data_IF_703486868161
#
_entry.id   IF_703486868161
#
_cell.length_a   1.000
_cell.length_b   1.000
_cell.length_c   1.000
_cell.angle_alpha   90.00
_cell.angle_beta   90.00
_cell.angle_gamma   90.00
#
_symmetry.space_group_name_H-M   'P 1'
#
loop_
_entity.id
_entity.type
_entity.pdbx_description
1 polymer ?
#
# COMPACT_ATOMS: atom_id res chain seq x y z
N UNK A 1 3.16 -21.71 -0.90
CA UNK A 1 4.78 -21.02 -1.08
C UNK A 1 4.45 -19.75 0.04
N UNK A 2 6.09 -19.82 1.16
CA UNK A 2 6.12 -18.83 1.65
C UNK A 2 6.79 -17.12 1.33
N UNK A 3 5.87 -16.07 1.39
CA UNK A 3 5.88 -15.07 0.67
C UNK A 3 6.43 -13.55 1.59
N UNK A 4 7.43 -12.83 1.32
CA UNK A 4 7.89 -11.98 1.75
C UNK A 4 6.66 -10.73 1.00
N UNK A 5 6.16 -9.70 1.92
CA UNK A 5 5.06 -8.93 1.01
C UNK A 5 5.98 -7.45 0.94
N UNK A 6 5.94 -7.08 0.37
CA UNK A 6 6.11 -5.41 0.07
C UNK A 6 5.37 -4.79 0.54
N UNK A 7 5.04 -4.02 1.51
CA UNK A 7 4.06 -3.12 2.45
C UNK A 7 4.79 -1.68 2.82
N UNK A 8 3.59 -0.80 1.98
CA UNK A 8 3.96 0.70 1.74
C UNK A 8 2.87 1.39 3.01
N UNK A 9 1.65 0.00 3.46
CA UNK A 9 0.69 0.77 4.36
C UNK A 9 -0.34 1.59 3.03
N UNK A 10 -0.59 1.58 1.79
CA UNK A 10 -1.10 1.55 1.03
C UNK A 10 -2.08 1.14 0.92
N UNK A 11 -3.35 1.11 0.13
CA UNK A 11 -4.33 -0.17 0.10
C UNK A 11 -4.02 -1.61 -1.13
N UNK A 12 -3.21 -1.06 -2.11
CA UNK A 12 -2.25 -2.08 -3.55
C UNK A 12 -1.59 -3.08 -2.82
N UNK A 13 -0.39 -2.64 -1.99
CA UNK A 13 0.34 -3.65 -0.97
C UNK A 13 -0.58 -4.08 -0.35
N UNK A 14 -1.48 -4.06 0.43
CA UNK A 14 -2.33 -4.38 1.83
C UNK A 14 -3.07 -5.80 0.55
N UNK A 15 -3.73 -5.13 -0.18
CA UNK A 15 -4.61 -6.00 -0.90
C UNK A 15 -3.99 -7.24 -1.65
N UNK A 16 -2.56 -6.69 -2.48
CA UNK A 16 -1.69 -7.89 -2.99
C UNK A 16 -1.72 -8.83 -1.94
N UNK A 17 -1.36 -8.85 -0.76
CA UNK A 17 -1.11 -9.74 0.21
C UNK A 17 -1.92 -10.50 1.03
N UNK A 18 -3.22 -9.57 0.92
CA UNK A 18 -4.72 -10.65 1.05
C UNK A 18 -4.73 -11.76 -0.48
N UNK A 19 -4.54 -11.13 -1.42
CA UNK A 19 -4.92 -12.03 -2.56
C UNK A 19 -4.07 -12.99 -3.01
N UNK A 20 -2.71 -13.12 -2.45
CA UNK A 20 -1.87 -13.93 -2.46
C UNK A 20 -2.30 -15.13 -0.99
N UNK A 21 -2.25 -14.54 0.30
CA UNK A 21 -3.22 -15.68 1.12
C UNK A 21 -4.64 -16.23 0.53
N UNK A 22 -5.22 -15.68 0.14
CA UNK A 22 -6.85 -16.17 -0.33
C UNK A 22 -6.27 -17.25 -1.39
N UNK A 23 -5.11 -17.28 -2.11
CA UNK A 23 -4.77 -18.21 -2.72
C UNK A 23 -3.81 -19.38 -2.48
N UNK A 24 -3.69 -19.53 -0.69
CA UNK A 24 -2.79 -20.43 -0.25
C UNK A 24 -1.81 -19.80 0.32
N UNK A 25 -1.34 -18.49 -0.56
CA UNK A 25 0.04 -18.45 0.11
C UNK A 25 0.07 -18.28 1.65
N UNK A 26 1.32 -18.33 2.21
CA UNK A 26 1.89 -17.83 3.69
C UNK A 26 2.44 -16.67 3.90
N UNK A 27 2.29 -15.92 4.47
CA UNK A 27 2.43 -14.01 4.40
C UNK A 27 3.71 -14.09 5.45
N UNK A 28 4.93 -14.51 5.14
CA UNK A 28 6.14 -14.77 6.17
C UNK A 28 6.67 -13.70 6.93
N UNK A 29 6.58 -12.60 5.96
CA UNK A 29 7.49 -10.99 6.59
C UNK A 29 6.67 -10.09 5.86
N UNK A 30 7.18 -9.31 6.36
CA UNK A 30 6.34 -7.58 5.60
C UNK A 30 7.60 -7.09 5.51
N UNK A 31 8.22 -6.88 4.04
CA UNK A 31 9.43 -6.05 3.84
C UNK A 31 9.13 -4.33 3.41
N UNK A 32 9.46 -3.71 3.80
CA UNK A 32 8.94 -1.99 4.31
C UNK A 32 10.31 -1.18 3.79
N UNK A 33 10.54 -0.30 2.57
CA UNK A 33 10.81 0.91 2.34
C UNK A 33 10.70 2.09 3.25
N UNK A 34 12.15 2.54 4.59
CA UNK A 34 11.42 3.81 5.07
C UNK A 34 12.50 4.78 4.50
N UNK A 35 11.67 5.55 3.77
CA UNK A 35 12.60 6.80 2.70
C UNK A 35 13.02 7.71 3.48
N UNK A 36 14.15 8.47 3.45
CA UNK A 36 14.62 9.41 4.55
C UNK A 36 14.49 10.74 3.78
N UNK A 37 13.98 10.98 2.65
CA UNK A 37 13.63 12.06 1.57
C UNK A 37 12.07 11.65 1.05
N UNK A 38 11.27 12.99 0.17
CA UNK A 38 9.94 12.98 -0.26
C UNK A 38 10.27 12.64 -1.84
N UNK A 39 11.52 12.70 -1.67
CA UNK A 39 11.95 12.55 -3.46
C UNK A 39 12.29 11.22 -4.09
N UNK A 40 12.09 10.40 -3.09
CA UNK A 40 12.20 9.02 -3.92
C UNK A 40 10.99 8.26 -4.42
N UNK A 41 10.62 8.54 -6.18
CA UNK A 41 9.67 8.56 -6.65
C UNK A 41 9.26 6.98 -6.56
N UNK A 42 9.73 6.00 -6.37
CA UNK A 42 9.55 4.74 -6.61
C UNK A 42 8.73 4.12 -4.84
N UNK A 43 8.96 5.08 -4.16
CA UNK A 43 9.09 4.60 -2.64
C UNK A 43 8.33 5.40 -1.53
N UNK A 44 8.36 6.91 -2.25
CA UNK A 44 7.70 7.89 -1.66
C UNK A 44 5.67 7.70 -0.98
N UNK A 45 5.56 7.69 0.02
CA UNK A 45 4.41 7.23 0.58
C UNK A 45 4.32 8.39 1.61
N UNK A 46 3.52 9.30 2.18
CA UNK A 46 3.15 10.17 2.99
C UNK A 46 3.34 10.20 4.71
N UNK A 47 2.55 8.30 4.79
CA UNK A 47 3.00 8.35 6.02
C UNK A 47 3.68 6.42 5.90
N UNK A 48 4.71 6.52 5.52
CA UNK A 48 5.92 5.19 5.50
C UNK A 48 6.03 4.97 6.44
N UNK A 49 6.59 6.10 7.26
CA UNK A 49 6.87 5.84 9.02
C UNK A 49 6.23 4.81 9.63
N UNK A 50 5.17 4.92 9.42
CA UNK A 50 3.94 4.10 9.99
C UNK A 50 3.60 2.70 9.61
N UNK A 51 4.70 2.11 8.31
CA UNK A 51 4.64 1.01 7.82
C UNK A 51 5.06 -0.17 8.93
N UNK A 52 5.34 0.22 10.35
CA UNK A 52 6.19 -0.88 11.02
C UNK A 52 4.41 -1.31 11.45
N UNK A 53 3.62 -0.64 11.98
CA UNK A 53 2.26 -0.46 12.14
C UNK A 53 1.79 -2.05 11.52
N UNK A 54 1.74 -2.34 9.96
CA UNK A 54 1.08 -2.72 9.34
C UNK A 54 1.48 -4.10 9.36
N UNK A 55 2.99 -4.62 9.03
CA UNK A 55 3.47 -5.82 10.00
C UNK A 55 3.16 -6.75 11.14
N UNK A 56 2.87 -5.81 11.94
CA UNK A 56 2.53 -5.46 13.74
C UNK A 56 0.90 -6.03 13.34
N UNK A 57 0.42 -5.64 12.93
CA UNK A 57 -1.27 -5.67 12.66
C UNK A 57 -1.45 -6.92 12.03
N UNK A 58 -0.51 -7.58 11.26
CA UNK A 58 -0.49 -8.86 10.31
C UNK A 58 -0.15 -9.45 11.67
N UNK A 59 0.71 -9.68 12.36
CA UNK A 59 1.67 -10.45 13.42
C UNK A 59 2.97 -10.66 12.26
N UNK A 60 3.02 -10.31 11.65
CA UNK A 60 4.10 -11.03 10.96
C UNK A 60 5.68 -9.97 11.25
N UNK A 61 7.01 -10.70 11.37
CA UNK A 61 8.17 -10.21 11.47
C UNK A 61 8.55 -9.17 10.04
N UNK A 62 9.46 -8.04 10.58
CA UNK A 62 8.98 -6.63 9.37
C UNK A 62 10.83 -6.92 8.97
N UNK A 63 11.28 -6.72 7.64
CA UNK A 63 12.37 -6.61 7.24
C UNK A 63 12.68 -5.04 6.92
N UNK A 64 12.97 -4.11 7.31
CA UNK A 64 12.47 -2.76 7.21
C UNK A 64 14.26 -2.24 6.14
N UNK A 65 14.34 -1.44 5.32
CA UNK A 65 15.57 -0.76 4.39
C UNK A 65 15.17 -0.06 4.25
N UNK A 66 16.37 1.15 3.94
CA UNK A 66 16.59 2.53 3.15
C UNK A 66 16.69 2.27 2.11
N UNK A 67 15.79 3.08 1.00
CA UNK A 67 15.77 2.90 -0.20
C UNK A 67 16.69 3.48 -1.30
N UNK A 68 17.92 2.91 -1.54
CA UNK A 68 19.37 3.24 -2.20
C UNK A 68 19.25 2.75 -3.60
N UNK A 69 18.37 2.50 -4.15
CA UNK A 69 18.26 1.77 -5.41
C UNK A 69 18.02 0.50 -5.61
N UNK A 70 17.83 -0.35 -6.94
CA UNK A 70 17.25 -1.46 -6.37
C UNK A 70 18.27 -2.74 -6.17
N UNK A 71 19.49 -2.43 -5.35
CA UNK A 71 20.31 -3.46 -4.73
C UNK A 71 19.71 -3.46 -3.29
N UNK A 72 19.60 -2.61 -2.99
CA UNK A 72 18.81 -2.19 -1.23
C UNK A 72 17.77 -2.89 -1.33
N UNK A 73 16.54 -3.07 -1.83
CA UNK A 73 15.36 -4.07 -2.16
C UNK A 73 15.65 -5.60 -2.53
N UNK A 74 16.42 -5.62 -3.09
CA UNK A 74 16.97 -7.29 -3.40
C UNK A 74 18.13 -7.62 -1.95
N UNK A 75 18.71 -6.41 -1.54
CA UNK A 75 19.71 -7.32 -0.05
C UNK A 75 17.89 -7.50 0.96
N UNK A 76 17.14 -6.85 1.05
CA UNK A 76 16.11 -7.35 1.74
C UNK A 76 15.25 -8.42 1.80
N UNK A 77 15.17 -8.65 0.20
CA UNK A 77 14.59 -9.78 -0.51
C UNK A 77 15.34 -11.26 0.19
N UNK A 78 16.62 -10.85 0.31
CA UNK A 78 17.75 -12.10 0.43
C UNK A 78 17.59 -12.31 2.64
N UNK A 79 17.55 -11.16 3.00
CA UNK A 79 17.65 -11.25 4.14
C UNK A 79 16.11 -11.90 4.70
N UNK A 80 14.96 -10.99 3.74
CA UNK A 80 13.34 -12.15 4.21
C UNK A 80 13.88 -13.98 4.01
N UNK A 81 14.37 -13.87 2.87
CA UNK A 81 14.45 -15.31 2.56
C UNK A 81 15.41 -16.52 3.57
N UNK A 82 16.39 -15.16 3.85
CA UNK A 82 17.44 -16.42 4.76
C UNK A 82 16.69 -16.29 6.21
N UNK A 83 16.25 -15.29 6.70
CA UNK A 83 15.71 -15.47 8.20
C UNK A 83 14.35 -15.42 8.13
N UNK A 84 13.25 -15.49 7.44
CA UNK A 84 12.11 -16.23 7.63
C UNK A 84 11.41 -16.66 6.53
N UNK A 85 12.16 -17.73 5.76
CA UNK A 85 12.33 -18.58 4.47
C UNK A 85 11.08 -17.92 2.98
N UNK A 86 11.40 -16.93 2.92
CA UNK A 86 10.55 -16.57 1.88
C UNK A 86 11.20 -16.43 0.76
N UNK A 87 10.28 -17.52 0.00
CA UNK A 87 10.48 -18.26 -1.47
C UNK A 87 9.87 -16.96 -2.41
N UNK A 88 9.48 -16.35 -2.37
CA UNK A 88 8.95 -15.30 -3.18
C UNK A 88 8.83 -14.03 -2.71
N UNK A 89 8.19 -12.78 -3.08
CA UNK A 89 7.66 -11.23 -2.93
C UNK A 89 6.46 -11.08 -3.72
N UNK A 90 5.93 -10.96 -2.86
CA UNK A 90 4.52 -10.53 -3.62
C UNK A 90 4.25 -9.33 -3.24
N UNK A 91 3.75 -8.00 -4.05
CA UNK A 91 3.67 -6.76 -4.34
C UNK A 91 2.37 -6.42 -4.89
N UNK A 92 2.41 -5.21 -4.59
CA UNK A 92 0.91 -4.21 -5.37
C UNK A 92 0.55 -3.77 -6.64
N UNK A 93 1.38 -3.72 -7.67
CA UNK A 93 1.65 -3.08 -8.76
C UNK A 93 0.93 -3.29 -9.55
N UNK A 94 -0.01 -2.41 -10.11
CA UNK A 94 -1.20 -2.58 -10.98
C UNK A 94 -0.91 -2.06 -12.04
N UNK A 95 -0.10 -1.31 -12.99
CA UNK A 95 0.24 -1.15 -14.32
C UNK A 95 0.97 -0.44 -14.62
N UNK A 96 2.16 -0.03 -13.57
CA UNK A 96 3.44 0.67 -13.42
C UNK A 96 4.26 -0.41 -14.34
N UNK A 97 4.80 -0.56 -15.65
CA UNK A 97 5.59 -1.55 -16.24
C UNK A 97 7.25 -1.17 -15.26
N UNK A 98 7.32 -0.29 -14.62
CA UNK A 98 8.59 0.33 -14.35
C UNK A 98 8.92 -0.42 -12.77
N UNK A 99 7.32 0.10 -12.31
CA UNK A 99 7.91 -0.83 -10.76
C UNK A 99 7.48 -2.39 -11.03
N UNK A 100 6.50 -3.32 -11.88
CA UNK A 100 7.08 -4.43 -11.84
C UNK A 100 8.64 -5.01 -12.45
N UNK A 101 9.39 -4.18 -13.23
CA UNK A 101 10.52 -4.49 -13.90
C UNK A 101 11.22 -4.23 -12.64
N UNK A 102 11.36 -3.10 -11.86
CA UNK A 102 12.45 -2.99 -10.69
C UNK A 102 12.24 -4.04 -9.73
N UNK A 103 10.85 -4.58 -9.28
CA UNK A 103 10.49 -5.48 -8.45
C UNK A 103 10.72 -6.93 -8.98
N UNK A 104 10.48 -7.09 -9.65
CA UNK A 104 11.18 -8.40 -10.38
C UNK A 104 12.67 -8.52 -10.84
N UNK A 105 13.17 -7.46 -11.26
CA UNK A 105 14.69 -7.41 -11.11
C UNK A 105 15.30 -7.65 -9.78
N UNK A 106 14.62 -7.00 -8.60
CA UNK A 106 15.15 -7.20 -7.37
C UNK A 106 15.15 -9.05 -6.89
N UNK A 107 14.00 -9.04 -6.99
CA UNK A 107 13.09 -10.55 -6.49
C UNK A 107 14.52 -11.40 -7.55
N UNK A 108 14.61 -10.86 -9.03
CA UNK A 108 15.84 -12.42 -9.45
C UNK A 108 17.03 -12.29 -9.19
N UNK A 109 17.67 -10.66 -8.62
CA UNK A 109 18.42 -10.69 -7.58
C UNK A 109 18.97 -11.37 -6.16
N UNK A 110 17.78 -11.38 -5.59
CA UNK A 110 17.71 -11.96 -4.43
C UNK A 110 17.22 -13.41 -4.54
N UNK A 111 17.13 -14.21 -5.28
CA UNK A 111 17.29 -15.59 -5.73
C UNK A 111 15.94 -16.13 -5.66
N UNK A 112 14.69 -14.91 -5.28
CA UNK A 112 13.39 -15.26 -5.08
C UNK A 112 12.58 -14.84 -6.45
N UNK A 113 10.80 -15.50 -6.44
CA UNK A 113 10.00 -15.03 -7.65
C UNK A 113 9.24 -13.99 -6.91
N UNK A 114 8.71 -12.97 -8.28
CA UNK A 114 7.83 -11.97 -7.88
C UNK A 114 6.28 -12.34 -8.33
N UNK A 115 5.22 -11.97 -7.31
CA UNK A 115 4.25 -12.12 -7.47
C UNK A 115 3.73 -10.40 -7.62
N UNK A 116 2.87 -10.30 -8.77
CA UNK A 116 1.74 -8.95 -9.30
C UNK A 116 0.54 -9.55 -8.89
N UNK A 117 -0.26 -10.08 -8.24
CA UNK A 117 -1.83 -10.68 -8.09
C UNK A 117 -2.63 -10.01 -8.62
N UNK A 118 -2.39 -8.25 -8.67
CA UNK A 118 -2.59 -7.15 -9.02
C UNK A 118 -2.87 -6.91 -10.10
N UNK A 119 -2.03 -7.26 -11.09
CA UNK A 119 -1.44 -6.54 -12.68
C UNK A 119 -2.89 -6.97 -13.19
N UNK A 120 -3.23 -5.66 -14.05
CA UNK A 120 -4.41 -5.34 -15.28
C UNK A 120 -5.85 -5.02 -14.89
N UNK A 121 -5.45 -5.10 -12.92
CA UNK A 121 -6.44 -4.96 -12.43
C UNK A 121 -7.46 -3.55 -12.06
N UNK A 122 -7.20 -2.42 -12.64
CA UNK A 122 -7.20 -1.44 -12.58
C UNK A 122 -8.95 -0.84 -12.97
N UNK A 123 -9.33 0.24 -12.85
CA UNK A 123 -10.77 0.39 -13.18
C UNK A 123 -11.80 1.10 -12.20
N UNK A 124 -12.40 1.23 -12.75
CA UNK A 124 -13.56 2.18 -11.58
C UNK A 124 -14.03 1.48 -10.30
N UNK A 125 -14.21 0.26 -10.33
CA UNK A 125 -14.85 -0.71 -9.66
C UNK A 125 -13.99 -1.10 -8.40
N UNK A 126 -12.28 -0.44 -8.87
CA UNK A 126 -11.30 -0.87 -8.23
C UNK A 126 -11.53 -0.32 -6.08
N UNK A 127 -11.76 0.51 -6.24
CA UNK A 127 -11.98 0.88 -4.32
C UNK A 127 -12.93 -0.07 -4.11
N UNK A 128 -14.47 0.11 -4.55
CA UNK A 128 -15.19 -0.64 -3.85
C UNK A 128 -14.81 -2.07 -3.64
N UNK A 129 -14.46 -2.74 -4.45
CA UNK A 129 -13.71 -4.41 -4.61
C UNK A 129 -13.09 -4.55 -3.53
N UNK A 130 -12.37 -3.59 -3.16
CA UNK A 130 -11.72 -3.21 -1.82
C UNK A 130 -12.51 -3.13 -0.53
N UNK A 131 -13.44 -1.78 -0.46
CA UNK A 131 -14.43 -1.97 0.80
C UNK A 131 -15.40 -3.46 0.88
N UNK A 132 -15.77 -4.02 -0.56
CA UNK A 132 -16.21 -5.54 -0.19
C UNK A 132 -15.23 -6.48 0.54
N UNK A 133 -14.35 -6.45 0.50
CA UNK A 133 -13.55 -7.45 0.91
C UNK A 133 -13.04 -6.86 2.32
N UNK A 134 -13.83 -6.43 3.00
CA UNK A 134 -13.40 -5.75 4.16
C UNK A 134 -12.27 -4.71 4.78
N UNK A 135 -11.99 -4.25 3.62
CA UNK A 135 -10.75 -3.37 3.37
C UNK A 135 -11.08 -1.84 4.32
N UNK A 136 -10.67 -1.32 5.04
CA UNK A 136 -10.68 0.33 5.49
C UNK A 136 -9.76 0.86 5.19
N UNK A 137 -9.76 1.92 4.55
CA UNK A 137 -8.96 2.99 3.65
C UNK A 137 -9.32 4.19 4.04
N UNK A 138 -8.34 5.03 4.50
CA UNK A 138 -8.01 6.29 4.21
C UNK A 138 -7.64 6.91 3.90
N UNK A 139 -7.82 8.21 3.10
CA UNK A 139 -7.26 8.87 2.36
C UNK A 139 -6.81 10.23 2.66
N UNK A 140 -4.87 9.86 2.24
CA UNK A 140 -4.36 10.36 2.89
C UNK A 140 -3.26 11.49 2.38
N UNK A 141 -3.57 11.31 0.56
CA UNK A 141 -3.45 12.49 -0.62
C UNK A 141 -4.50 12.27 -1.49
N UNK A 142 -4.71 13.69 -2.36
CA UNK A 142 -4.98 14.05 -3.34
C UNK A 142 -4.47 15.25 -4.16
N UNK A 143 -4.54 14.54 -5.29
CA UNK A 143 -4.19 15.52 -6.48
C UNK A 143 -4.68 15.93 -7.68
N UNK A 144 -5.84 14.88 -7.81
CA UNK A 144 -6.88 14.97 -9.28
C UNK A 144 -7.54 16.14 -9.17
N UNK A 145 -7.94 16.56 -9.95
CA UNK A 145 -9.23 17.47 -10.19
C UNK A 145 -10.55 16.96 -9.76
N UNK A 146 -11.06 17.55 -9.08
CA UNK A 146 -12.78 16.98 -8.84
C UNK A 146 -12.10 16.30 -6.87
N UNK A 147 -10.91 16.10 -6.52
CA UNK A 147 -10.61 15.35 -5.32
C UNK A 147 -9.56 16.94 -4.46
N UNK A 148 -10.96 17.19 -3.54
CA UNK A 148 -10.89 18.73 -2.66
C UNK A 148 -10.34 18.01 -1.36
N UNK A 149 -9.99 18.88 -0.45
CA UNK A 149 -9.19 18.91 0.53
C UNK A 149 -10.62 17.92 1.87
N UNK A 150 -11.58 17.93 1.73
CA UNK A 150 -12.83 17.03 2.14
C UNK A 150 -12.69 15.98 1.85
N UNK A 151 -11.51 15.13 1.17
CA UNK A 151 -11.48 13.67 1.09
C UNK A 151 -10.45 13.41 2.20
N UNK A 152 -9.63 14.44 2.21
CA UNK A 152 -8.45 14.03 3.21
C UNK A 152 -8.56 13.82 4.71
N UNK A 153 -8.11 12.91 5.04
CA UNK A 153 -8.98 11.79 6.23
C UNK A 153 -10.31 11.11 6.04
N UNK A 154 -10.81 11.41 5.08
CA UNK A 154 -12.29 10.37 4.71
C UNK A 154 -11.83 8.66 4.38
N UNK A 155 -12.48 8.30 5.27
CA UNK A 155 -12.80 6.99 5.05
C UNK A 155 -13.45 6.86 4.16
N UNK A 156 -13.25 5.78 3.11
CA UNK A 156 -13.81 5.23 1.51
C UNK A 156 -14.69 3.80 2.03
N UNK A 157 -16.04 4.82 1.99
CA UNK A 157 -17.13 3.48 2.31
C UNK A 157 -17.76 3.47 0.68
N UNK A 158 -18.89 2.50 1.00
CA UNK A 158 -19.05 2.26 -0.55
C UNK A 158 -19.50 2.98 -1.38
N UNK A 159 -20.61 3.90 -0.28
CA UNK A 159 -20.67 5.53 -1.22
C UNK A 159 -20.11 6.54 -1.88
N UNK A 160 -18.84 6.53 -1.06
CA UNK A 160 -17.69 7.15 -1.27
C UNK A 160 -16.85 6.29 -2.64
N UNK A 161 -16.58 5.61 -2.06
CA UNK A 161 -16.25 4.62 -3.97
C UNK A 161 -16.61 5.09 -5.06
N UNK A 162 -17.81 4.95 -4.76
CA UNK A 162 -18.86 4.93 -6.11
C UNK A 162 -18.96 6.49 -6.32
N UNK A 163 -18.98 8.03 -5.68
CA UNK A 163 -18.64 8.71 -5.87
C UNK A 163 -17.17 9.30 -6.69
N UNK A 164 -16.02 8.72 -6.13
CA UNK A 164 -15.05 8.78 -6.37
C UNK A 164 -15.48 7.94 -8.23
N UNK A 165 -15.79 7.19 -8.41
CA UNK A 165 -15.98 6.37 -9.81
C UNK A 165 -16.77 7.72 -10.53
N UNK A 166 -17.97 8.31 -10.43
CA UNK A 166 -18.35 9.71 -10.45
C UNK A 166 -17.44 10.88 -11.25
N UNK A 167 -16.97 11.10 -10.47
CA UNK A 167 -15.34 12.20 -10.00
C UNK A 167 -14.22 11.79 -10.74
N UNK A 168 -13.76 10.28 -10.97
CA UNK A 168 -13.00 9.89 -11.93
C UNK A 168 -13.47 10.18 -13.49
N UNK A 169 -14.48 9.61 -13.63
CA UNK A 169 -15.43 9.84 -15.09
C UNK A 169 -15.69 11.17 -15.64
N UNK A 170 -16.52 12.39 -14.15
CA UNK A 170 -16.19 13.58 -15.02
C UNK A 170 -15.12 14.26 -15.06
N UNK A 171 -13.88 14.24 -14.31
CA UNK A 171 -12.65 15.24 -14.80
C UNK A 171 -11.45 14.20 -14.82
N UNK A 172 -11.73 12.76 -15.69
CA UNK A 172 -10.77 12.36 -16.56
C UNK A 172 -9.65 11.71 -15.63
N UNK A 173 -9.57 11.11 -14.23
CA UNK A 173 -8.75 10.69 -13.89
C UNK A 173 -8.78 9.34 -13.53
N UNK A 174 -8.04 8.25 -13.14
CA UNK A 174 -8.08 6.84 -12.66
C UNK A 174 -8.59 6.62 -11.77
N UNK A 175 -9.80 6.05 -11.29
CA UNK A 175 -10.38 5.85 -10.04
C UNK A 175 -9.93 4.85 -9.17
N UNK A 176 -8.67 4.05 -9.75
CA UNK A 176 -7.74 2.95 -8.73
C UNK A 176 -6.79 3.64 -7.92
N UNK A 177 -6.85 5.46 -8.41
CA UNK A 177 -5.59 5.90 -8.17
C UNK A 177 -4.10 5.52 -8.62
N UNK A 178 -3.94 4.49 -9.77
CA UNK A 178 -2.74 4.08 -9.88
C UNK A 178 -2.24 5.31 -10.54
N UNK A 179 -2.17 6.56 -11.12
CA UNK A 179 -1.28 7.58 -11.61
C UNK A 179 -1.23 8.77 -10.40
N UNK A 180 -1.45 8.31 -9.28
CA UNK A 180 -0.96 9.30 -8.43
C UNK A 180 -2.20 10.25 -7.79
N UNK A 181 -3.60 10.08 -8.03
CA UNK A 181 -4.46 10.73 -8.09
C UNK A 181 -4.58 11.16 -6.63
N UNK A 182 -4.94 9.77 -6.09
CA UNK A 182 -5.00 9.83 -4.37
C UNK A 182 -4.05 9.06 -3.96
N UNK A 183 -3.64 9.09 -2.02
CA UNK A 183 -3.14 7.85 -1.92
C UNK A 183 -4.08 7.41 -0.39
N UNK A 184 -3.96 6.02 -0.37
CA UNK A 184 -4.70 5.85 0.66
C UNK A 184 -3.55 5.32 2.06
N UNK A 185 -4.41 5.03 3.07
CA UNK A 185 -3.62 4.36 4.06
C UNK A 185 -4.69 3.14 4.75
N UNK A 186 -3.84 2.17 4.87
CA UNK A 186 -5.13 1.05 5.37
C UNK A 186 -5.34 0.90 6.83
N UNK A 187 -6.29 1.45 7.37
CA UNK A 187 -6.61 1.10 9.26
C UNK A 187 -7.21 -0.40 9.46
N UNK A 188 -7.60 -1.16 8.67
CA UNK A 188 -8.69 -2.26 8.80
C UNK A 188 -8.54 -3.19 7.29
N UNK A 189 -7.93 -4.68 7.79
CA UNK A 189 -8.35 -5.23 6.45
C UNK A 189 -8.35 -7.02 7.21
N UNK A 190 -8.58 -7.82 5.90
CA UNK A 190 -8.77 -9.49 6.72
C UNK A 190 -7.33 -9.92 6.99
N UNK A 191 -6.38 -9.20 6.57
CA UNK A 191 -4.93 -9.83 7.21
C UNK A 191 -4.20 -9.38 8.54
N UNK A 192 -5.42 -8.41 9.17
CA UNK A 192 -5.11 -7.74 10.50
C UNK A 192 -5.54 -8.51 11.27
N UNK A 193 -4.89 -8.73 12.68
CA UNK A 193 -5.19 -9.28 14.14
C UNK A 193 -5.42 -8.16 14.88
N UNK A 194 -5.25 -6.87 14.75
CA UNK A 194 -5.27 -5.40 15.60
C UNK A 194 -5.35 -4.35 14.26
N UNK A 195 -6.50 -3.60 14.46
CA UNK A 195 -6.81 -2.76 13.68
C UNK A 195 -5.42 -1.26 13.49
N UNK A 196 -5.25 -0.59 12.92
CA UNK A 196 -4.29 0.68 13.22
C UNK A 196 -5.29 1.77 13.34
N UNK A 197 -5.53 2.25 14.16
CA UNK A 197 -6.04 3.63 14.58
C UNK A 197 -5.70 5.06 14.51
N UNK A 198 -5.60 5.87 13.76
CA UNK A 198 -4.91 7.43 13.41
C UNK A 198 -5.41 8.04 14.91
N UNK A 199 -4.27 8.23 15.51
CA UNK A 199 -4.57 9.53 16.96
C UNK A 199 -4.76 11.06 16.90
N UNK A 200 -3.66 11.17 15.55
CA UNK A 200 -3.55 12.63 15.16
C UNK A 200 -2.97 12.43 14.14
N UNK A 201 -3.66 13.41 13.13
CA UNK A 201 -3.06 13.87 12.14
C UNK A 201 -3.47 15.23 11.55
N UNK A 202 -2.87 15.87 10.84
CA UNK A 202 -2.65 17.26 10.18
C UNK A 202 -2.81 17.17 8.64
N UNK A 203 -3.86 17.69 8.28
CA UNK A 203 -4.00 18.11 7.11
C UNK A 203 -3.66 19.55 6.27
N UNK A 204 -2.35 19.49 5.44
CA UNK A 204 -2.35 20.86 4.19
C UNK A 204 -2.61 20.70 2.97
N UNK A 205 -3.14 21.84 2.42
CA UNK A 205 -4.11 22.10 1.23
C UNK A 205 -3.13 23.35 0.47
N UNK A 206 -2.89 22.63 -0.71
CA UNK A 206 -2.24 24.57 -1.42
C UNK A 206 -2.67 24.85 -2.56
N UNK A 207 -3.84 24.32 -2.72
CA UNK A 207 -5.28 25.20 -3.57
C UNK A 207 -5.73 23.67 -4.80
N UNK A 208 -4.60 22.89 -4.94
CA UNK A 208 -4.55 21.86 -5.87
C UNK A 208 -4.42 20.88 -5.60
N UNK A 209 -3.47 20.33 -4.24
CA UNK A 209 -2.78 18.99 -3.91
C UNK A 209 -3.13 19.01 -2.46
N UNK A 210 -3.41 18.05 -1.73
CA UNK A 210 -2.87 17.83 -0.25
C UNK A 210 -2.76 17.11 0.31
N UNK A 211 -2.33 16.73 1.49
CA UNK A 211 -1.68 15.67 2.28
C UNK A 211 -2.20 15.27 3.90
N UNK A 212 -2.40 14.13 4.13
CA UNK A 212 -2.89 14.12 5.76
C UNK A 212 -1.86 13.21 6.19
N UNK A 213 -1.16 14.33 6.85
CA UNK A 213 0.53 13.65 7.75
C UNK A 213 -0.29 13.29 9.31
N UNK A 214 0.11 11.61 9.07
CA UNK A 214 -0.12 11.04 10.62
C UNK A 214 0.22 11.17 11.44
N UNK A 215 0.72 12.04 12.48
CA UNK A 215 1.43 12.16 13.25
C UNK A 215 1.70 11.39 14.46
N UNK A 216 0.68 10.38 14.57
CA UNK A 216 0.42 9.45 15.53
C UNK A 216 -0.71 8.24 15.32
N UNK A 217 -0.14 7.25 15.36
CA UNK A 217 -0.99 5.59 14.98
C UNK A 217 -0.57 5.13 16.25
N UNK A 218 -1.58 4.05 16.88
CA UNK A 218 -0.92 3.00 17.47
C UNK A 218 -2.41 1.70 16.89
N UNK A 219 -1.73 0.63 16.83
CA UNK A 219 -2.72 -0.34 17.42
C UNK A 219 -4.01 -0.87 18.19
N UNK A 220 -5.20 -0.76 18.06
CA UNK A 220 -6.07 -1.37 18.36
C UNK A 220 -6.94 -2.55 18.28
N UNK A 221 -7.18 -3.24 19.28
CA UNK A 221 -8.00 -4.46 19.28
C UNK A 221 -9.24 -4.66 18.05
N UNK A 222 -9.71 -5.43 17.68
CA UNK A 222 -10.47 -5.40 16.79
C UNK A 222 -11.95 -5.63 17.38
N UNK A 223 -12.92 -4.59 17.10
CA UNK A 223 -13.78 -5.10 17.89
C UNK A 223 -14.85 -6.20 17.34
#
# INVERSE_FOLDING_TARGET
VRLAALVSGGKDSAYAAHVARARGHEIACAVTALPRSAEDALWHHPNARHAALHAEAMGVPQVAFEPSGGAALAGALREAARSHGAEGVVHGGLASAHQRDAFGAAAAAAGVRALAPLWGRAGARYLLGRVDAGFRLVIVAVSAGGLGPEWLGAEVTRERAARIGRLAEAHGFEASFEGGEAETFVVSCPLYARDVEIRRARASWDGCRGSLEIEGAALRARA
#
